data_IF_460242888664
#
_entry.id   IF_460242888664
#
_cell.length_a   1.000
_cell.length_b   1.000
_cell.length_c   1.000
_cell.angle_alpha   90.00
_cell.angle_beta   90.00
_cell.angle_gamma   90.00
#
_symmetry.space_group_name_H-M   'P 1'
#
loop_
_entity.id
_entity.type
_entity.pdbx_description
1 polymer ?
#
# COMPACT_ATOMS: atom_id res chain seq x y z
N UNK A 1 -19.29 -39.59 -46.32
CA UNK A 1 -18.29 -39.80 -48.07
C UNK A 1 -17.73 -38.65 -48.01
N UNK A 2 -16.70 -38.89 -49.07
CA UNK A 2 -15.16 -38.18 -49.01
C UNK A 2 -14.81 -36.53 -48.95
N UNK A 3 -13.75 -37.16 -48.29
CA UNK A 3 -12.03 -37.42 -48.66
C UNK A 3 -11.72 -36.52 -50.01
N UNK A 4 -10.56 -35.67 -50.27
CA UNK A 4 -9.97 -35.31 -50.88
C UNK A 4 -8.97 -34.24 -50.06
N UNK A 5 -7.81 -34.51 -49.55
CA UNK A 5 -6.00 -34.79 -49.84
C UNK A 5 -5.81 -33.41 -50.93
N UNK A 6 -5.25 -32.45 -50.25
CA UNK A 6 -3.96 -32.19 -51.41
C UNK A 6 -2.77 -31.68 -50.77
N UNK A 7 -1.43 -32.12 -51.50
CA UNK A 7 -0.47 -31.73 -50.44
C UNK A 7 0.75 -31.20 -51.15
N UNK A 8 1.24 -30.47 -50.49
CA UNK A 8 2.40 -30.08 -50.63
C UNK A 8 2.83 -28.82 -51.29
N UNK A 9 3.65 -28.01 -50.95
CA UNK A 9 5.16 -27.21 -51.44
C UNK A 9 6.17 -26.96 -50.27
N UNK A 10 7.06 -27.43 -49.88
CA UNK A 10 8.50 -26.76 -48.93
C UNK A 10 9.27 -26.12 -50.46
N UNK A 11 10.02 -24.81 -49.79
CA UNK A 11 11.14 -24.03 -50.37
C UNK A 11 11.66 -23.88 -49.31
N UNK A 12 12.78 -24.22 -48.90
CA UNK A 12 14.08 -23.91 -48.40
C UNK A 12 14.67 -22.30 -49.02
N UNK A 13 14.29 -21.26 -48.22
CA UNK A 13 15.13 -20.04 -48.75
C UNK A 13 16.32 -20.00 -47.33
N UNK A 14 17.55 -20.58 -47.26
CA UNK A 14 18.57 -20.37 -46.53
C UNK A 14 19.48 -18.86 -47.19
N UNK A 15 19.14 -17.97 -45.80
CA UNK A 15 20.12 -16.61 -46.30
C UNK A 15 20.77 -16.54 -45.20
N UNK A 16 22.18 -16.71 -45.02
CA UNK A 16 23.07 -15.97 -44.04
C UNK A 16 22.74 -14.48 -43.74
N UNK A 17 22.96 -14.34 -42.11
CA UNK A 17 23.06 -13.11 -41.69
C UNK A 17 24.56 -13.16 -41.33
N UNK A 18 25.33 -12.44 -42.27
CA UNK A 18 26.33 -11.53 -41.51
C UNK A 18 25.92 -10.68 -40.20
N UNK A 19 26.43 -10.88 -39.12
CA UNK A 19 26.82 -10.67 -37.88
C UNK A 19 27.51 -8.48 -38.29
N UNK A 20 26.69 -7.76 -37.85
CA UNK A 20 27.10 -6.23 -37.88
C UNK A 20 27.17 -6.01 -36.53
N UNK A 21 28.10 -5.70 -35.66
CA UNK A 21 27.96 -5.56 -34.58
C UNK A 21 27.96 -3.58 -35.06
N UNK A 22 27.46 -3.28 -34.22
CA UNK A 22 27.32 -2.00 -33.98
C UNK A 22 27.46 -1.43 -32.16
N UNK A 23 28.53 -1.05 -32.42
CA UNK A 23 28.61 -0.41 -31.08
C UNK A 23 28.29 1.07 -31.10
N UNK A 24 27.47 1.70 -30.53
CA UNK A 24 27.33 2.93 -30.09
C UNK A 24 26.92 2.98 -28.74
N UNK A 25 27.45 2.94 -27.76
CA UNK A 25 26.92 3.23 -26.57
C UNK A 25 27.11 4.28 -26.38
N UNK A 26 26.81 5.89 -26.58
CA UNK A 26 26.38 7.13 -25.92
C UNK A 26 26.36 6.90 -24.41
N UNK A 27 27.21 6.69 -23.42
CA UNK A 27 27.19 6.85 -22.17
C UNK A 27 27.05 8.46 -21.75
N UNK A 28 26.29 8.70 -21.18
CA UNK A 28 25.72 10.37 -20.70
C UNK A 28 27.06 10.12 -19.39
N UNK A 29 27.75 10.78 -19.16
CA UNK A 29 28.78 10.58 -18.25
C UNK A 29 28.00 10.76 -16.64
N UNK A 30 27.11 12.08 -16.68
CA UNK A 30 25.89 12.16 -15.57
C UNK A 30 24.77 11.73 -15.33
N UNK A 31 24.63 10.91 -15.67
CA UNK A 31 23.80 9.47 -15.25
C UNK A 31 24.43 8.49 -14.29
N UNK A 32 23.97 8.82 -13.01
CA UNK A 32 24.20 7.69 -11.62
C UNK A 32 23.61 6.11 -12.72
N UNK A 33 24.72 5.27 -13.11
CA UNK A 33 23.98 4.21 -13.55
C UNK A 33 23.25 3.80 -12.22
N UNK A 34 22.04 3.45 -12.81
CA UNK A 34 20.91 2.61 -12.37
C UNK A 34 22.00 1.20 -12.52
N UNK A 35 21.98 0.39 -10.84
CA UNK A 35 22.61 -0.65 -10.70
C UNK A 35 21.35 -1.73 -11.29
N UNK A 36 21.82 -2.42 -12.40
CA UNK A 36 21.22 -2.94 -13.26
C UNK A 36 20.05 -4.50 -12.27
N UNK A 37 19.10 -3.70 -12.02
CA UNK A 37 17.89 -3.92 -11.28
C UNK A 37 17.25 -5.76 -11.39
N UNK A 38 18.27 -6.24 -12.08
CA UNK A 38 18.47 -7.84 -12.76
C UNK A 38 18.96 -8.53 -12.09
N UNK A 39 20.54 -8.12 -11.03
CA UNK A 39 21.04 -9.05 -9.99
C UNK A 39 21.06 -8.77 -8.70
N UNK A 40 20.10 -9.84 -8.32
CA UNK A 40 19.92 -9.61 -6.98
C UNK A 40 21.50 -9.74 -6.43
N UNK A 41 22.16 -8.71 -5.22
CA UNK A 41 23.38 -8.74 -4.80
C UNK A 41 23.11 -10.36 -4.26
N UNK A 42 24.52 -11.21 -3.82
CA UNK A 42 24.59 -11.88 -2.88
C UNK A 42 24.87 -12.33 -1.30
N UNK A 43 25.45 -10.92 -0.92
CA UNK A 43 25.47 -10.45 0.19
C UNK A 43 25.69 -8.69 0.18
N UNK A 44 25.49 -8.35 1.60
CA UNK A 44 25.89 -6.77 1.95
C UNK A 44 26.24 -6.53 2.61
N UNK A 45 27.22 -5.17 2.69
CA UNK A 45 28.06 -4.83 3.89
C UNK A 45 27.62 -4.75 5.12
N UNK A 46 26.19 -4.45 5.26
CA UNK A 46 25.77 -4.57 6.96
C UNK A 46 24.09 -4.63 6.57
N UNK A 47 23.44 -4.48 7.40
CA UNK A 47 21.84 -4.08 7.83
C UNK A 47 21.37 -3.31 6.54
N UNK A 48 21.75 -1.63 6.93
CA UNK A 48 21.40 -0.71 6.64
C UNK A 48 21.83 -0.64 4.63
N UNK A 49 22.46 -1.48 4.54
CA UNK A 49 22.91 -1.55 3.02
C UNK A 49 21.96 -2.68 2.17
N UNK A 50 21.23 -3.49 3.35
CA UNK A 50 20.23 -4.64 2.92
C UNK A 50 19.13 -3.19 2.81
N UNK A 51 18.89 -2.84 3.79
CA UNK A 51 17.32 -1.75 3.85
C UNK A 51 17.32 -1.09 2.69
N UNK A 52 18.69 -0.16 2.35
CA UNK A 52 18.49 0.67 1.12
C UNK A 52 18.05 -0.15 -0.70
N UNK A 53 19.00 -1.35 -0.65
CA UNK A 53 18.18 -2.46 -2.02
C UNK A 53 17.18 -2.67 -1.57
N UNK A 54 16.50 -3.38 -0.39
CA UNK A 54 14.79 -3.63 -0.88
C UNK A 54 13.71 -2.28 -0.58
N UNK A 55 14.72 -1.42 -0.28
CA UNK A 55 13.35 0.55 0.05
C UNK A 55 13.38 0.58 -2.11
N UNK A 56 14.95 0.50 -2.95
CA UNK A 56 14.74 0.47 -3.87
C UNK A 56 14.08 -0.14 -4.70
N UNK A 57 14.26 -1.29 -4.47
CA UNK A 57 13.84 -2.39 -5.44
C UNK A 57 12.30 -2.47 -5.38
N UNK A 58 11.69 -2.14 -4.27
CA UNK A 58 9.90 -2.59 -4.16
C UNK A 58 9.68 -0.76 -4.41
N UNK A 59 10.28 -0.09 -3.81
CA UNK A 59 9.92 1.25 -4.52
C UNK A 59 9.48 1.19 -6.87
N UNK A 60 10.42 0.38 -7.10
CA UNK A 60 10.39 0.22 -8.67
C UNK A 60 9.34 -0.59 -9.22
N UNK A 61 8.46 -1.19 -8.13
CA UNK A 61 7.01 -1.04 -8.47
C UNK A 61 6.18 0.01 -8.82
N UNK A 62 6.21 1.29 -8.15
CA UNK A 62 5.55 2.28 -8.25
C UNK A 62 6.58 3.16 -9.33
N UNK A 63 7.82 2.98 -9.67
CA UNK A 63 8.56 3.58 -10.32
C UNK A 63 8.07 3.21 -12.39
N UNK A 64 9.02 1.76 -12.38
CA UNK A 64 8.73 1.38 -13.79
C UNK A 64 7.47 0.44 -13.94
N UNK A 65 6.99 -0.09 -13.09
CA UNK A 65 5.47 -0.64 -13.03
C UNK A 65 4.63 0.41 -13.13
N UNK A 66 4.27 1.42 -12.67
CA UNK A 66 3.33 2.49 -13.13
C UNK A 66 2.40 2.04 -14.15
N UNK A 67 1.27 2.49 -14.28
CA UNK A 67 0.52 2.90 -15.48
C UNK A 67 1.29 3.80 -15.97
N UNK A 68 1.62 4.00 -17.52
CA UNK A 68 2.14 4.91 -18.52
C UNK A 68 1.49 6.43 -18.33
N UNK A 69 -0.01 6.81 -18.61
CA UNK A 69 -0.67 7.87 -18.60
C UNK A 69 -1.10 8.23 -17.43
N UNK A 70 -1.24 7.31 -16.32
CA UNK A 70 -1.82 7.68 -15.05
C UNK A 70 -0.31 8.16 -14.09
N UNK A 71 0.53 7.63 -14.34
CA UNK A 71 1.84 7.36 -13.10
C UNK A 71 1.58 6.28 -12.13
N UNK A 72 -0.02 6.42 -12.08
CA UNK A 72 -0.27 5.83 -10.68
C UNK A 72 -0.02 4.03 -10.85
N UNK A 73 0.08 3.46 -9.41
CA UNK A 73 0.39 2.01 -9.14
C UNK A 73 -0.75 1.32 -9.93
N UNK A 74 -0.39 0.47 -10.80
CA UNK A 74 -0.94 -0.57 -11.64
C UNK A 74 -1.75 -1.37 -10.34
N UNK A 75 -2.88 -1.88 -10.18
CA UNK A 75 -3.03 -2.30 -8.82
C UNK A 75 -2.56 -4.06 -8.68
N UNK A 76 -2.14 -4.67 -9.67
CA UNK A 76 -1.52 -5.82 -9.73
C UNK A 76 -0.32 -5.75 -11.15
N UNK A 77 0.85 -6.37 -10.87
CA UNK A 77 1.38 -6.71 -11.69
C UNK A 77 1.73 -8.31 -11.77
N UNK A 78 1.47 -8.72 -12.81
CA UNK A 78 1.52 -10.62 -12.99
C UNK A 78 2.80 -10.70 -14.03
N UNK A 79 3.68 -11.01 -13.55
CA UNK A 79 4.77 -11.73 -14.60
C UNK A 79 4.98 -13.15 -15.37
N UNK A 80 3.67 -13.95 -14.90
CA UNK A 80 3.07 -15.01 -15.66
C UNK A 80 2.36 -14.42 -16.91
N UNK A 81 1.58 -13.11 -16.75
CA UNK A 81 0.72 -12.55 -18.07
C UNK A 81 -0.84 -13.29 -17.72
N UNK A 82 -0.94 -14.10 -16.40
CA UNK A 82 -2.08 -14.55 -16.50
C UNK A 82 -3.13 -13.05 -15.91
N UNK A 83 -3.79 -12.27 -16.25
CA UNK A 83 -4.85 -11.72 -16.13
C UNK A 83 -6.41 -11.82 -16.44
N UNK A 84 -6.89 -12.44 -15.50
CA UNK A 84 -7.98 -13.26 -15.45
C UNK A 84 -9.39 -12.08 -16.12
N UNK A 85 -9.45 -10.73 -16.04
CA UNK A 85 -10.15 -9.79 -16.82
C UNK A 85 -9.36 -8.78 -17.73
N UNK A 86 -8.41 -8.96 -18.06
CA UNK A 86 -7.15 -7.97 -19.00
C UNK A 86 -7.50 -6.61 -18.21
N UNK A 87 -6.75 -6.91 -17.17
CA UNK A 87 -7.18 -5.66 -16.07
C UNK A 87 -5.93 -5.28 -15.56
N UNK A 88 -4.76 -5.44 -16.63
CA UNK A 88 -3.36 -5.01 -16.88
C UNK A 88 -2.94 -3.29 -16.53
N UNK A 89 -4.34 -2.59 -17.17
CA UNK A 89 -4.47 -1.68 -17.10
C UNK A 89 -4.98 -0.83 -15.88
N UNK A 90 -5.53 -1.50 -14.74
CA UNK A 90 -6.22 -1.05 -13.74
C UNK A 90 -4.89 -0.29 -12.62
N UNK A 91 -5.38 0.61 -12.40
CA UNK A 91 -4.66 1.35 -10.76
C UNK A 91 -5.48 1.32 -9.99
N UNK A 92 -5.06 1.24 -9.05
CA UNK A 92 -5.84 1.19 -7.53
C UNK A 92 -5.40 2.36 -6.92
N UNK A 93 -6.35 3.24 -6.32
CA UNK A 93 -6.33 4.25 -5.33
C UNK A 93 -5.53 4.02 -4.16
N UNK A 94 -5.71 3.70 -3.33
CA UNK A 94 -4.96 3.98 -1.73
C UNK A 94 -3.42 2.64 -1.79
N UNK A 95 -3.50 2.25 -2.73
CA UNK A 95 -1.62 1.19 -3.19
C UNK A 95 -1.22 2.46 -3.98
N UNK A 96 -2.09 3.19 -4.46
CA UNK A 96 -0.93 5.05 -5.37
C UNK A 96 -0.82 5.56 -4.29
N UNK A 97 -1.65 5.67 -3.23
CA UNK A 97 -0.79 6.89 -1.93
C UNK A 97 0.25 6.40 -1.47
N UNK A 98 0.36 4.71 -1.00
CA UNK A 98 1.62 4.47 -0.58
C UNK A 98 2.48 4.57 -1.22
N UNK A 99 2.57 4.32 -2.76
CA UNK A 99 3.41 4.49 -3.98
C UNK A 99 3.65 5.96 -4.00
N UNK A 100 2.93 7.08 -3.69
CA UNK A 100 3.18 8.37 -3.81
C UNK A 100 4.40 8.94 -2.78
N UNK A 101 3.91 8.38 -1.31
CA UNK A 101 4.76 8.51 -0.08
C UNK A 101 6.54 7.75 -0.60
N UNK A 102 6.18 6.43 -1.37
CA UNK A 102 7.56 6.00 -1.71
C UNK A 102 8.18 6.57 -2.64
N UNK A 103 7.56 7.69 -3.36
CA UNK A 103 7.93 8.88 -4.78
C UNK A 103 8.85 10.00 -3.60
N UNK A 104 8.74 10.20 -2.73
CA UNK A 104 9.23 11.30 -1.65
C UNK A 104 10.47 10.20 -0.49
N UNK A 105 10.05 9.17 -0.58
CA UNK A 105 11.12 8.20 0.38
C UNK A 105 12.35 8.54 -0.92
N UNK A 106 12.42 8.15 -2.16
CA UNK A 106 12.97 7.89 -3.50
C UNK A 106 13.87 9.19 -3.53
N UNK A 107 12.86 10.26 -3.34
CA UNK A 107 13.39 11.61 -3.61
C UNK A 107 14.48 12.11 -2.78
N UNK A 108 14.31 11.60 -1.73
CA UNK A 108 15.09 11.88 0.20
C UNK A 108 16.05 10.89 -0.23
N UNK A 109 16.15 9.88 -0.86
CA UNK A 109 17.19 8.54 -0.72
C UNK A 109 17.97 9.02 -2.06
N UNK A 110 17.71 9.93 -2.93
CA UNK A 110 18.43 9.98 -4.40
C UNK A 110 17.85 8.19 -4.98
N UNK A 111 17.49 7.59 -4.95
CA UNK A 111 16.64 6.42 -5.81
C UNK A 111 16.34 7.34 -7.01
N UNK A 112 15.88 8.44 -7.28
CA UNK A 112 15.09 9.60 -8.23
C UNK A 112 15.93 10.85 -8.02
N UNK A 113 15.90 11.99 -9.12
CA UNK A 113 16.07 13.13 -8.85
C UNK A 113 15.00 13.27 -8.21
N UNK A 114 15.57 15.09 -7.93
CA UNK A 114 14.13 15.66 -7.32
C UNK A 114 12.99 15.94 -8.36
N UNK A 115 13.44 16.53 -9.61
CA UNK A 115 12.89 16.73 -10.79
C UNK A 115 12.28 15.79 -11.46
N UNK A 116 12.79 14.43 -11.48
CA UNK A 116 12.23 13.35 -12.00
C UNK A 116 11.27 13.08 -10.80
N UNK A 117 10.75 12.88 -9.85
CA UNK A 117 9.92 12.61 -9.00
C UNK A 117 8.83 13.96 -8.75
N UNK A 118 9.56 15.36 -8.72
CA UNK A 118 8.11 16.52 -9.36
C UNK A 118 7.35 16.00 -10.66
N UNK A 119 8.16 15.78 -11.78
CA UNK A 119 7.54 15.38 -13.09
C UNK A 119 6.37 13.90 -12.75
N UNK A 120 6.37 13.34 -12.06
CA UNK A 120 5.67 12.31 -11.84
C UNK A 120 4.55 12.51 -10.90
N UNK A 121 4.68 13.59 -9.94
CA UNK A 121 3.67 14.45 -9.19
C UNK A 121 2.58 15.01 -9.77
N UNK A 122 2.89 15.79 -10.72
CA UNK A 122 2.73 16.18 -11.61
C UNK A 122 1.82 15.59 -12.63
N UNK A 123 1.90 14.79 -13.44
CA UNK A 123 0.89 13.82 -14.06
C UNK A 123 0.50 12.76 -13.36
N UNK A 124 0.43 12.40 -12.33
CA UNK A 124 -0.27 11.77 -11.31
C UNK A 124 -1.34 13.04 -10.72
N UNK A 125 -1.49 14.08 -9.97
CA UNK A 125 -2.31 14.81 -10.44
C UNK A 125 -3.24 15.58 -11.39
N UNK A 126 -2.29 15.96 -12.76
CA UNK A 126 -3.40 15.81 -13.97
C UNK A 126 -4.13 14.28 -14.36
N UNK A 127 -3.71 13.66 -14.16
CA UNK A 127 -5.06 12.51 -13.62
C UNK A 127 -5.86 12.61 -12.59
N UNK A 128 -5.41 12.64 -11.35
CA UNK A 128 -6.29 13.28 -10.38
C UNK A 128 -7.58 13.80 -10.65
N UNK A 129 -7.44 14.62 -11.10
CA UNK A 129 -7.78 15.85 -11.58
C UNK A 129 -9.13 15.77 -12.45
N UNK A 130 -8.57 15.10 -13.58
CA UNK A 130 -9.74 14.62 -14.63
C UNK A 130 -10.44 13.15 -14.43
N UNK A 131 -9.94 12.30 -13.44
CA UNK A 131 -10.79 10.70 -13.11
C UNK A 131 -12.03 11.13 -12.60
N UNK A 132 -12.86 9.72 -12.78
CA UNK A 132 -14.18 10.04 -12.14
C UNK A 132 -13.94 10.25 -10.29
N UNK A 133 -14.71 11.31 -10.38
CA UNK A 133 -15.02 11.40 -8.72
C UNK A 133 -16.02 11.37 -8.10
N UNK A 134 -17.05 10.98 -6.70
CA UNK A 134 -17.94 11.15 -6.41
C UNK A 134 -17.95 11.27 -5.36
N UNK A 135 -18.50 12.78 -5.19
CA UNK A 135 -18.52 13.82 -3.87
C UNK A 135 -17.04 14.08 -3.32
N UNK A 136 -16.11 14.18 -4.46
CA UNK A 136 -14.71 14.86 -4.09
C UNK A 136 -13.72 13.34 -3.78
N UNK A 137 -14.03 11.80 -3.78
CA UNK A 137 -14.03 10.67 -3.64
C UNK A 137 -13.77 10.02 -4.58
N UNK A 138 -12.61 9.44 -5.30
CA UNK A 138 -11.79 8.42 -6.20
C UNK A 138 -13.08 7.31 -5.32
N UNK A 139 -12.96 6.34 -6.79
CA UNK A 139 -12.95 5.18 -6.61
C UNK A 139 -12.09 3.73 -6.40
N UNK A 140 -12.19 3.11 -5.63
CA UNK A 140 -11.54 1.86 -5.28
C UNK A 140 -10.66 1.86 -6.60
N UNK A 141 -10.37 1.46 -7.75
CA UNK A 141 -10.39 1.15 -8.77
C UNK A 141 -10.86 2.08 -9.95
N UNK A 142 -9.59 2.72 -10.82
CA UNK A 142 -9.54 3.08 -11.78
C UNK A 142 -8.79 2.47 -13.09
N UNK A 143 -9.52 2.92 -14.34
CA UNK A 143 -8.87 2.28 -15.51
C UNK A 143 -7.75 3.67 -15.88
N UNK A 144 -6.17 2.99 -15.52
CA UNK A 144 -5.24 3.96 -15.86
C UNK A 144 -5.13 5.08 -17.37
N UNK A 145 -5.57 4.14 -18.38
CA UNK A 145 -5.44 4.94 -19.69
C UNK A 145 -7.02 6.07 -19.50
N UNK A 146 -7.97 5.72 -19.17
CA UNK A 146 -9.10 6.72 -19.01
C UNK A 146 -9.35 7.20 -17.75
N UNK A 147 -8.84 7.29 -16.40
CA UNK A 147 -9.55 7.66 -15.58
C UNK A 147 -11.05 7.27 -14.89
N UNK A 148 -11.63 6.61 -15.36
CA UNK A 148 -12.85 6.11 -15.64
C UNK A 148 -12.43 5.10 -14.67
N UNK A 149 -13.50 4.81 -13.27
CA UNK A 149 -13.79 3.84 -12.33
C UNK A 149 -14.25 2.31 -13.07
N UNK A 150 -13.18 1.45 -12.51
CA UNK A 150 -13.28 -0.01 -12.64
C UNK A 150 -13.91 -0.31 -11.31
N UNK A 151 -14.81 -1.03 -11.68
CA UNK A 151 -15.79 -1.42 -10.38
C UNK A 151 -14.98 -2.87 -9.54
N UNK A 152 -15.16 -2.42 -8.57
CA UNK A 152 -13.96 -3.53 -7.59
C UNK A 152 -15.45 -4.45 -7.57
N UNK A 153 -16.48 -4.35 -7.41
CA UNK A 153 -17.68 -5.08 -7.49
C UNK A 153 -19.07 -4.35 -7.61
N UNK A 154 -19.69 -4.86 -7.89
CA UNK A 154 -21.21 -4.72 -8.78
C UNK A 154 -21.62 -3.41 -7.79
N UNK A 155 -21.39 -3.50 -6.37
CA UNK A 155 -22.39 -1.86 -5.57
C UNK A 155 -20.92 -1.28 -5.48
N UNK A 156 -19.68 -1.74 -5.86
CA UNK A 156 -18.75 -0.18 -5.44
C UNK A 156 -18.37 -0.52 -7.10
N UNK A 157 -18.63 0.60 -7.46
CA UNK A 157 -18.58 1.08 -8.64
C UNK A 157 -18.72 2.58 -8.60
N UNK A 158 -18.57 3.05 -7.34
CA UNK A 158 -18.18 4.88 -6.98
C UNK A 158 -17.45 5.04 -6.51
N UNK A 159 -17.60 6.32 -5.59
CA UNK A 159 -16.78 6.58 -4.44
C UNK A 159 -16.06 5.95 -3.29
N UNK A 160 -14.59 5.55 -3.21
CA UNK A 160 -14.06 4.06 -2.13
C UNK A 160 -13.50 5.48 -1.20
N UNK A 161 -14.02 5.77 0.10
CA UNK A 161 -13.75 7.30 1.06
C UNK A 161 -12.38 6.40 2.08
N UNK A 162 -12.15 5.21 1.99
CA UNK A 162 -10.83 4.73 2.54
C UNK A 162 -9.68 4.74 2.04
N UNK A 163 -10.04 3.86 0.53
CA UNK A 163 -8.63 4.14 -0.34
C UNK A 163 -8.68 5.72 -0.72
N UNK A 164 -9.51 6.56 -1.16
CA UNK A 164 -8.82 8.02 -1.30
C UNK A 164 -8.58 8.20 0.14
N UNK A 165 -8.69 8.18 1.26
CA UNK A 165 -8.02 8.51 2.61
C UNK A 165 -5.97 8.28 2.37
N UNK A 166 -6.27 6.78 1.70
CA UNK A 166 -4.96 6.32 1.50
C UNK A 166 -3.87 7.03 0.13
N UNK A 167 -4.77 7.44 -0.59
CA UNK A 167 -4.00 8.12 -1.61
C UNK A 167 -4.40 10.03 -1.08
N UNK A 168 -4.94 10.57 -0.40
CA UNK A 168 -4.60 11.63 0.28
C UNK A 168 -3.62 11.60 1.01
N UNK A 169 -3.33 10.71 2.19
CA UNK A 169 -2.18 10.67 3.19
C UNK A 169 -0.64 10.51 2.42
N UNK A 170 -0.76 9.88 1.14
CA UNK A 170 0.40 9.99 0.61
C UNK A 170 0.61 11.65 -0.05
N UNK A 171 -0.16 12.40 -0.74
CA UNK A 171 -0.41 13.27 -1.09
C UNK A 171 -0.02 14.26 -0.30
N UNK A 172 -0.50 14.05 0.82
CA UNK A 172 -0.03 15.19 2.20
C UNK A 172 1.38 15.19 2.31
N UNK A 173 1.84 14.06 2.53
CA UNK A 173 3.14 13.78 2.69
C UNK A 173 4.19 14.58 1.52
N UNK A 174 4.06 14.79 0.44
CA UNK A 174 4.52 15.02 -0.99
C UNK A 174 4.48 16.34 -0.76
N UNK A 175 3.02 16.90 -0.72
CA UNK A 175 3.26 18.46 -0.46
C UNK A 175 4.07 18.56 0.93
N UNK A 176 4.18 18.25 1.67
CA UNK A 176 4.66 19.20 2.71
C UNK A 176 6.20 18.25 2.66
N UNK A 177 6.97 17.83 1.57
CA UNK A 177 8.05 17.73 1.03
C UNK A 177 8.52 18.54 0.62
N UNK A 178 7.64 18.96 -0.66
CA UNK A 178 8.03 19.88 -1.58
C UNK A 178 8.24 21.32 -0.80
N UNK A 179 9.25 21.77 -1.60
CA UNK A 179 10.06 22.99 -0.43
C UNK A 179 9.45 24.63 -1.41
N UNK A 180 8.17 24.56 -2.28
CA UNK A 180 8.06 25.88 -2.90
C UNK A 180 8.81 26.56 -3.71
N UNK A 181 10.40 25.53 -4.05
CA UNK A 181 11.07 26.76 -4.68
C UNK A 181 10.90 27.21 -6.29
N UNK A 182 10.33 26.54 -6.54
CA UNK A 182 10.40 26.19 -8.08
C UNK A 182 8.48 26.35 -8.36
N UNK A 183 8.44 26.83 -9.57
CA UNK A 183 6.69 27.46 -9.86
C UNK A 183 6.35 25.93 -10.17
N UNK A 184 6.40 24.79 -10.46
CA UNK A 184 6.32 23.62 -10.60
C UNK A 184 5.73 22.93 -9.19
N UNK A 185 6.81 23.37 -7.93
CA UNK A 185 6.35 22.62 -6.63
C UNK A 185 5.35 23.77 -6.06
N UNK A 186 5.09 24.88 -6.34
CA UNK A 186 3.82 25.81 -6.10
C UNK A 186 2.73 25.15 -6.54
N UNK A 187 2.83 25.20 -7.76
CA UNK A 187 1.35 24.75 -8.51
C UNK A 187 1.26 23.21 -8.11
N UNK A 188 1.54 21.85 -7.80
CA UNK A 188 2.07 20.77 -7.40
C UNK A 188 0.57 20.85 -6.04
N UNK A 189 1.64 22.17 -4.68
CA UNK A 189 0.61 22.40 -3.45
C UNK A 189 -0.30 22.69 -3.66
N UNK A 190 -1.12 23.73 -4.66
CA UNK A 190 -1.92 24.09 -4.72
C UNK A 190 -2.83 23.11 -4.96
N UNK A 191 -2.50 22.26 -6.18
CA UNK A 191 -3.14 21.52 -6.75
C UNK A 191 -3.69 20.48 -5.53
N UNK A 192 -3.13 20.01 -5.01
CA UNK A 192 -2.97 18.94 -3.85
C UNK A 192 -3.96 19.87 -2.97
N UNK A 193 -3.66 20.57 -2.74
CA UNK A 193 -4.57 21.30 -1.63
C UNK A 193 -6.07 21.51 -2.05
N UNK A 194 -6.38 21.77 -3.50
CA UNK A 194 -8.12 21.83 -4.31
C UNK A 194 -8.40 20.65 -4.46
N UNK A 195 -7.16 19.26 -4.33
CA UNK A 195 -8.17 18.09 -4.58
C UNK A 195 -8.19 17.53 -2.97
N UNK A 196 -7.68 18.00 -2.38
CA UNK A 196 -8.41 17.46 -0.64
C UNK A 196 -9.84 18.34 -0.31
N UNK A 197 -9.71 19.61 -0.12
CA UNK A 197 -10.63 20.59 -0.13
C UNK A 197 -11.85 20.39 -0.86
N UNK A 198 -11.83 19.61 -1.81
CA UNK A 198 -13.02 18.89 -2.82
C UNK A 198 -13.20 17.72 -2.19
N UNK A 199 -13.14 17.10 -0.92
CA UNK A 199 -13.30 15.74 -0.40
C UNK A 199 -14.70 16.28 0.40
N UNK A 200 -15.59 15.37 -0.08
CA UNK A 200 -17.05 15.54 1.06
C UNK A 200 -17.09 14.77 1.92
N UNK A 201 -16.26 15.21 3.10
CA UNK A 201 -16.17 14.03 3.88
C UNK A 201 -17.69 13.77 5.02
N UNK A 202 -18.78 15.02 5.19
CA UNK A 202 -19.51 15.34 5.41
C UNK A 202 -20.89 14.64 5.00
N UNK A 203 -20.80 14.34 3.73
CA UNK A 203 -21.78 13.41 2.55
C UNK A 203 -21.79 12.19 2.68
N UNK A 204 -20.38 11.82 3.06
CA UNK A 204 -20.45 10.60 3.48
C UNK A 204 -20.55 9.82 5.04
N UNK A 205 -21.32 10.78 5.62
CA UNK A 205 -21.89 10.71 7.10
C UNK A 205 -23.62 9.93 6.96
N UNK A 206 -23.84 10.16 5.44
CA UNK A 206 -25.44 9.81 5.22
C UNK A 206 -26.09 10.93 5.72
N UNK A 207 -26.18 12.15 5.10
CA UNK A 207 -27.30 12.92 6.45
C UNK A 207 -27.17 13.19 7.71
N UNK A 208 -25.31 13.26 8.06
CA UNK A 208 -25.39 13.87 9.25
C UNK A 208 -25.18 12.57 10.26
N UNK A 209 -25.11 11.62 10.00
CA UNK A 209 -25.09 10.64 11.06
C UNK A 209 -24.07 10.60 11.68
N UNK A 210 -23.98 10.23 13.07
CA UNK A 210 -22.42 9.78 13.90
C UNK A 210 -21.84 9.37 13.60
N UNK A 211 -21.55 8.55 12.01
CA UNK A 211 -20.66 7.75 11.39
C UNK A 211 -20.87 7.71 9.87
N UNK A 212 -19.18 7.74 9.53
CA UNK A 212 -18.93 7.74 8.31
C UNK A 212 -18.96 6.57 7.49
N UNK A 213 -19.55 6.73 6.26
CA UNK A 213 -19.84 5.60 5.43
C UNK A 213 -18.34 5.04 4.35
N UNK A 214 -18.08 3.80 3.96
CA UNK A 214 -16.99 3.53 3.05
C UNK A 214 -17.07 3.55 1.61
N UNK A 215 -18.47 3.64 1.24
CA UNK A 215 -18.96 3.80 -0.16
C UNK A 215 -19.78 4.41 -0.49
N UNK A 216 -20.32 5.27 -1.28
CA UNK A 216 -21.56 5.08 -2.55
C UNK A 216 -21.30 5.87 -3.51
N UNK A 217 -22.52 5.30 -3.98
CA UNK A 217 -22.66 4.81 -5.85
C UNK A 217 -23.79 5.95 -6.33
N UNK A 218 -23.62 6.40 -7.63
CA UNK A 218 -24.60 6.70 -8.17
C UNK A 218 -26.02 6.00 -8.66
N UNK A 219 -25.49 5.05 -9.16
CA UNK A 219 -26.34 3.59 -9.22
C UNK A 219 -26.80 3.58 -7.74
N UNK A 220 -26.55 2.77 -7.01
CA UNK A 220 -26.50 2.21 -6.05
C UNK A 220 -27.04 2.85 -4.44
N UNK A 221 -26.29 4.16 -4.60
CA UNK A 221 -26.63 4.64 -3.39
C UNK A 221 -25.66 4.18 -2.25
N UNK A 222 -26.41 3.95 -1.06
CA UNK A 222 -25.82 3.65 0.08
C UNK A 222 -25.94 2.00 0.01
N UNK A 223 -26.38 1.59 -0.51
CA UNK A 223 -26.77 0.06 -0.57
C UNK A 223 -25.44 -0.88 -0.20
N UNK A 224 -24.29 -0.45 -0.20
CA UNK A 224 -22.97 -1.49 0.41
C UNK A 224 -23.25 -0.91 1.83
N UNK A 225 -23.86 -0.18 2.56
CA UNK A 225 -24.45 0.04 4.16
C UNK A 225 -23.09 -0.22 4.66
N UNK A 226 -21.84 0.05 4.23
CA UNK A 226 -20.43 0.05 5.39
C UNK A 226 -20.48 0.89 6.28
N UNK A 227 -20.58 1.23 7.44
CA UNK A 227 -20.40 1.90 8.36
C UNK A 227 -18.98 1.83 9.18
N UNK A 228 -17.74 2.67 9.30
CA UNK A 228 -16.58 2.50 9.65
C UNK A 228 -16.33 2.00 11.10
N UNK A 229 -16.79 1.32 12.15
CA UNK A 229 -16.74 0.99 12.76
C UNK A 229 -15.91 0.29 13.35
N UNK A 230 -15.34 0.38 14.68
CA UNK A 230 -14.12 -0.20 15.13
C UNK A 230 -12.88 -0.87 14.68
N UNK A 231 -12.09 -0.94 15.50
CA UNK A 231 -10.56 -1.42 15.10
C UNK A 231 -9.89 -1.97 13.84
N UNK A 232 -9.66 -1.75 12.72
CA UNK A 232 -9.07 -1.97 11.07
C UNK A 232 -8.14 -0.93 10.69
N UNK A 233 -8.02 -0.91 9.64
CA UNK A 233 -7.17 0.49 8.35
C UNK A 233 -7.44 1.58 8.43
N UNK A 234 -9.28 2.15 9.01
CA UNK A 234 -9.97 3.09 8.82
C UNK A 234 -9.68 4.15 9.33
N UNK A 235 -8.55 4.29 10.79
CA UNK A 235 -8.64 5.24 11.29
C UNK A 235 -8.20 6.64 10.89
N UNK A 236 -7.75 6.48 9.44
CA UNK A 236 -6.97 7.66 9.15
C UNK A 236 -7.89 8.08 8.56
N UNK A 237 -9.09 7.53 8.11
CA UNK A 237 -10.64 8.69 7.32
C UNK A 237 -10.91 9.42 8.37
N UNK A 238 -10.73 8.97 10.09
CA UNK A 238 -11.27 10.00 10.80
C UNK A 238 -10.55 11.26 10.99
N UNK A 239 -9.17 10.92 10.80
CA UNK A 239 -8.18 12.24 11.80
C UNK A 239 -8.62 12.91 9.92
N UNK A 240 -8.17 12.38 8.93
CA UNK A 240 -8.63 13.22 7.54
C UNK A 240 -10.08 14.23 7.90
N UNK A 241 -10.73 13.57 7.84
CA UNK A 241 -12.32 13.82 8.15
C UNK A 241 -12.25 14.67 9.18
N UNK A 242 -11.92 14.69 10.06
CA UNK A 242 -11.66 15.58 11.58
C UNK A 242 -10.87 17.30 11.09
N UNK A 243 -9.86 16.68 10.09
CA UNK A 243 -8.70 17.26 9.67
C UNK A 243 -9.54 18.48 8.24
N UNK A 244 -10.09 18.28 7.62
CA UNK A 244 -10.75 18.73 6.18
C UNK A 244 -10.79 20.35 6.23
N UNK A 245 -10.18 21.04 5.78
CA UNK A 245 -10.75 22.35 5.54
C UNK A 245 -12.17 22.64 5.49
N UNK A 246 -13.09 22.18 4.44
CA UNK A 246 -14.06 22.40 3.92
C UNK A 246 -15.18 21.78 4.08
N UNK A 247 -14.76 20.39 4.09
CA UNK A 247 -16.19 19.20 4.34
C UNK A 247 -15.53 18.41 6.01
N UNK A 248 -15.00 19.05 6.85
CA UNK A 248 -14.85 18.73 8.25
C UNK A 248 -16.45 17.84 9.05
N UNK A 249 -16.10 16.90 9.63
CA UNK A 249 -17.16 16.32 10.11
C UNK A 249 -16.84 16.39 12.24
N UNK A 250 -17.84 16.11 12.61
CA UNK A 250 -18.02 16.46 14.00
C UNK A 250 -17.04 15.22 14.50
N UNK A 251 -16.23 15.81 15.85
CA UNK A 251 -15.77 14.68 16.76
C UNK A 251 -16.77 13.66 17.11
N UNK A 252 -17.95 13.79 17.46
CA UNK A 252 -18.73 12.51 17.43
C UNK A 252 -18.44 11.59 16.64
N UNK A 253 -18.63 11.33 15.27
CA UNK A 253 -18.66 10.42 14.02
C UNK A 253 -17.51 9.81 14.63
N UNK A 254 -16.23 10.11 15.59
CA UNK A 254 -15.09 9.45 15.76
C UNK A 254 -15.59 8.67 16.85
N UNK A 255 -16.25 9.23 18.14
CA UNK A 255 -16.57 8.91 19.44
C UNK A 255 -17.44 7.82 19.42
N UNK A 256 -18.61 8.11 18.51
CA UNK A 256 -19.83 7.23 18.31
C UNK A 256 -19.67 6.01 17.39
N UNK A 257 -19.21 6.44 16.24
CA UNK A 257 -18.82 5.52 15.03
C UNK A 257 -17.73 4.63 15.42
N UNK A 258 -16.78 5.31 15.23
CA UNK A 258 -15.12 4.28 14.81
C UNK A 258 -14.98 3.76 16.38
N UNK A 259 -15.53 4.81 17.65
CA UNK A 259 -15.37 3.86 18.28
C UNK A 259 -16.12 3.35 19.41
N UNK A 260 -17.40 3.78 18.86
CA UNK A 260 -18.81 2.81 19.43
C UNK A 260 -18.69 3.33 20.79
N UNK A 261 -18.93 4.47 21.05
CA UNK A 261 -18.82 5.26 22.68
C UNK A 261 -18.10 4.71 23.83
N UNK A 262 -16.62 3.74 23.18
CA UNK A 262 -15.81 3.28 24.35
C UNK A 262 -15.82 1.80 24.48
N UNK A 263 -17.07 1.02 23.10
CA UNK A 263 -17.01 0.12 23.23
C UNK A 263 -15.83 -1.03 22.57
N UNK A 264 -15.09 -0.01 21.77
CA UNK A 264 -13.78 -0.55 21.04
C UNK A 264 -12.41 -1.05 22.13
N UNK A 265 -12.88 -0.87 23.13
CA UNK A 265 -11.69 -0.98 24.17
C UNK A 265 -12.11 -2.49 24.03
N UNK A 266 -10.29 -3.01 23.97
CA UNK A 266 -10.26 -4.35 24.59
C UNK A 266 -9.26 -5.26 25.69
N UNK A 267 -9.69 -5.72 26.14
CA UNK A 267 -8.42 -6.94 27.18
C UNK A 267 -7.84 -7.97 26.42
N UNK A 268 -8.31 -8.73 25.34
CA UNK A 268 -7.61 -9.61 24.81
C UNK A 268 -6.20 -9.26 24.74
N UNK A 269 -5.22 -10.19 24.73
CA UNK A 269 -4.35 -10.47 24.80
C UNK A 269 -3.44 -11.92 24.49
N UNK A 270 -3.64 -12.03 22.90
CA UNK A 270 -2.93 -12.90 22.10
C UNK A 270 -1.51 -13.31 22.60
N UNK A 271 -0.95 -14.21 22.74
CA UNK A 271 0.29 -14.76 22.98
C UNK A 271 0.90 -14.18 23.81
N UNK A 272 0.23 -13.22 24.58
CA UNK A 272 0.71 -11.98 25.96
C UNK A 272 1.32 -10.89 25.03
N UNK A 273 0.21 -10.14 24.17
CA UNK A 273 0.56 -9.15 23.97
C UNK A 273 -1.12 -8.74 23.67
N UNK A 274 -1.17 -7.68 24.90
CA UNK A 274 -2.43 -6.96 24.94
C UNK A 274 -2.88 -6.02 23.57
N UNK A 275 -4.09 -6.67 23.39
CA UNK A 275 -5.01 -5.42 22.14
C UNK A 275 -5.60 -4.46 22.52
N UNK A 276 -4.94 -3.31 23.10
CA UNK A 276 -6.19 -2.59 23.57
C UNK A 276 -7.06 -1.93 23.27
N UNK A 277 -7.37 -2.39 21.44
CA UNK A 277 -8.29 -2.42 20.86
C UNK A 277 -9.24 -3.62 20.10
N UNK A 278 -10.44 -3.57 20.64
CA UNK A 278 -10.78 -5.23 19.61
C UNK A 278 -11.00 -4.95 17.85
N UNK A 279 -10.25 -5.60 17.48
CA UNK A 279 -9.82 -5.91 16.20
C UNK A 279 -11.52 -6.81 15.48
N UNK A 280 -11.79 -5.65 14.45
CA UNK A 280 -13.01 -6.44 13.92
C UNK A 280 -13.30 -7.55 13.35
N UNK A 281 -13.83 -8.32 14.08
CA UNK A 281 -13.94 -10.31 13.55
C UNK A 281 -12.85 -10.94 14.48
N UNK A 282 -11.71 -10.05 14.68
CA UNK A 282 -10.45 -10.99 15.20
C UNK A 282 -10.06 -10.71 16.61
N UNK A 283 -10.98 -10.24 17.62
CA UNK A 283 -11.02 -9.78 18.47
C UNK A 283 -10.13 -10.18 19.60
N UNK A 284 -10.13 -11.99 19.73
CA UNK A 284 -9.58 -12.52 20.54
C UNK A 284 -7.70 -12.83 19.75
N UNK A 285 -7.94 -12.75 18.62
CA UNK A 285 -6.70 -13.42 17.83
C UNK A 285 -5.75 -12.15 17.19
N UNK A 286 -6.17 -11.39 17.50
CA UNK A 286 -5.59 -9.61 15.98
C UNK A 286 -5.87 -10.00 14.34
N UNK A 287 -6.09 -9.36 13.82
CA UNK A 287 -6.52 -9.33 12.95
C UNK A 287 -5.50 -9.48 11.84
N UNK A 288 -5.68 -9.08 10.14
CA UNK A 288 -4.83 -8.99 9.40
C UNK A 288 -4.00 -7.45 9.58
N UNK A 289 -2.16 -8.12 9.26
CA UNK A 289 -1.32 -7.19 9.83
C UNK A 289 -1.78 -5.45 8.79
N UNK A 290 -2.33 -5.60 7.74
CA UNK A 290 -2.50 -4.42 7.36
C UNK A 290 -2.88 -3.38 8.20
N UNK A 291 -4.14 -3.84 9.17
CA UNK A 291 -4.51 -2.74 9.92
C UNK A 291 -2.99 -2.01 10.60
N UNK A 292 -2.27 -2.82 10.76
CA UNK A 292 -1.43 -2.14 11.69
C UNK A 292 -0.19 -1.15 10.69
N UNK A 293 -0.60 -1.10 9.37
CA UNK A 293 0.36 -0.39 8.26
C UNK A 293 -0.28 0.82 7.79
N UNK A 294 -1.67 0.61 7.32
CA UNK A 294 -2.34 1.35 6.11
C UNK A 294 -2.79 2.46 6.71
N UNK A 295 -2.90 3.48 7.74
CA UNK A 295 -3.33 4.78 8.63
C UNK A 295 -1.43 4.91 9.37
N UNK A 296 -0.88 4.01 8.81
CA UNK A 296 0.40 4.34 9.76
C UNK A 296 1.03 4.88 8.72
N UNK A 297 1.09 4.67 7.45
CA UNK A 297 2.06 5.32 6.00
C UNK A 297 2.46 6.80 6.65
N UNK A 298 1.66 7.68 7.06
CA UNK A 298 1.77 9.28 7.56
C UNK A 298 1.47 9.28 8.58
N UNK A 299 0.18 8.71 9.80
CA UNK A 299 0.21 8.84 11.00
C UNK A 299 1.35 8.19 11.68
N UNK A 300 1.80 9.24 12.60
CA UNK A 300 2.74 8.60 13.86
C UNK A 300 2.17 8.03 15.00
N UNK A 301 2.26 6.86 14.86
CA UNK A 301 1.67 6.42 16.16
C UNK A 301 2.55 6.04 17.28
N UNK A 302 3.89 6.99 17.87
CA UNK A 302 4.70 7.16 18.56
C UNK A 302 4.15 8.46 19.40
N UNK A 303 3.49 8.13 20.46
CA UNK A 303 3.44 9.38 20.98
C UNK A 303 1.83 9.44 21.40
N UNK A 304 1.12 9.04 20.23
CA UNK A 304 -0.24 9.30 19.69
C UNK A 304 -1.46 8.51 20.51
N UNK A 305 -2.22 9.54 21.33
CA UNK A 305 -3.13 8.53 22.76
C UNK A 305 -3.89 9.37 22.37
N UNK A 306 -5.19 9.08 22.97
CA UNK A 306 -6.74 9.02 23.01
C UNK A 306 -7.23 8.65 24.49
N UNK A 307 -8.41 8.96 24.50
CA UNK A 307 -8.77 8.42 25.75
C UNK A 307 -9.35 6.33 25.84
N UNK A 308 -9.16 6.02 24.50
CA UNK A 308 -8.85 4.66 24.28
C UNK A 308 -8.02 3.81 24.09
N UNK A 309 -6.85 4.29 23.69
CA UNK A 309 -5.82 3.88 23.36
C UNK A 309 -4.46 3.86 23.36
N UNK A 310 -2.94 3.58 23.49
CA UNK A 310 -1.83 4.11 23.39
C UNK A 310 -1.47 3.74 21.82
N UNK A 311 -1.79 4.43 20.75
CA UNK A 311 -1.72 3.88 19.26
C UNK A 311 -0.19 3.15 18.89
N UNK A 312 0.35 3.58 19.57
CA UNK A 312 1.87 2.56 19.63
C UNK A 312 2.10 1.17 20.02
N UNK A 313 1.46 0.95 21.05
CA UNK A 313 0.98 -0.10 22.19
C UNK A 313 -0.11 -1.00 20.85
N UNK A 314 -1.20 -0.40 20.46
CA UNK A 314 -1.68 -1.26 19.24
C UNK A 314 -0.76 -1.87 18.07
N UNK A 315 -0.40 -0.81 17.33
CA UNK A 315 0.59 -1.50 16.09
C UNK A 315 1.17 -2.26 16.14
N UNK A 316 1.77 -2.00 17.52
CA UNK A 316 3.34 -2.96 18.14
C UNK A 316 3.05 -4.06 18.42
N UNK A 317 1.63 -4.47 19.55
CA UNK A 317 1.46 -5.70 19.94
C UNK A 317 0.73 -6.41 19.04
N UNK A 318 -0.38 -5.48 18.09
CA UNK A 318 -0.28 -6.18 16.87
C UNK A 318 0.58 -6.91 16.22
N UNK A 319 1.55 -6.16 15.88
CA UNK A 319 2.62 -7.14 14.94
C UNK A 319 3.30 -8.42 15.95
N UNK A 320 3.60 -7.75 17.27
CA UNK A 320 4.16 -8.84 17.90
C UNK A 320 3.53 -10.20 18.33
N UNK A 321 1.93 -10.54 18.03
CA UNK A 321 1.42 -11.06 18.50
C UNK A 321 1.05 -11.87 16.96
N UNK A 322 1.26 -11.76 15.49
CA UNK A 322 1.15 -11.97 14.53
C UNK A 322 2.60 -12.89 14.52
N UNK A 323 3.36 -12.11 15.03
CA UNK A 323 4.84 -12.96 14.69
C UNK A 323 4.91 -13.98 15.70
N UNK A 324 4.12 -13.86 16.93
CA UNK A 324 4.60 -15.03 17.73
C UNK A 324 3.43 -16.20 17.88
N UNK A 325 2.15 -15.81 17.32
CA UNK A 325 1.60 -16.60 16.65
C UNK A 325 2.18 -17.59 15.57
N UNK A 326 2.75 -17.35 14.41
CA UNK A 326 3.55 -17.82 13.59
C UNK A 326 5.22 -18.33 13.76
N UNK A 327 5.81 -17.82 15.30
CA UNK A 327 6.63 -18.87 16.18
C UNK A 327 5.99 -20.01 16.81
N UNK A 328 4.88 -19.56 17.76
CA UNK A 328 4.37 -20.93 18.17
C UNK A 328 3.49 -21.98 17.20
N UNK A 329 3.59 -21.41 15.92
CA UNK A 329 2.86 -21.91 14.86
C UNK A 329 1.86 -23.09 15.22
N UNK A 330 0.65 -23.28 15.90
CA UNK A 330 -0.33 -24.16 16.13
C UNK A 330 -1.16 -25.09 15.28
N UNK A 331 -0.91 -24.88 13.56
CA UNK A 331 -1.28 -25.76 12.92
C UNK A 331 -0.18 -26.38 12.05
N UNK A 332 0.97 -26.09 13.27
CA UNK A 332 2.30 -26.91 12.20
C UNK A 332 2.52 -26.35 10.54
N UNK A 333 2.57 -25.45 10.15
CA UNK A 333 2.69 -25.23 8.92
C UNK A 333 4.19 -25.57 8.72
N UNK A 334 4.86 -25.94 7.99
CA UNK A 334 6.36 -26.70 7.67
C UNK A 334 7.07 -24.98 7.25
N UNK A 335 7.84 -24.61 7.73
CA UNK A 335 8.74 -23.05 7.62
C UNK A 335 8.38 -21.73 8.36
N UNK A 336 7.76 -22.05 8.83
CA UNK A 336 6.97 -21.03 9.72
C UNK A 336 8.04 -20.50 11.03
N UNK A 337 8.49 -19.91 11.50
CA UNK A 337 8.75 -19.82 12.42
C UNK A 337 9.58 -18.10 12.74
N UNK A 338 10.75 -18.18 13.65
CA UNK A 338 11.52 -16.66 13.89
C UNK A 338 11.66 -15.60 12.07
N UNK A 339 12.56 -16.07 11.42
CA UNK A 339 12.41 -16.10 10.55
C UNK A 339 11.72 -15.71 8.45
N UNK A 340 10.61 -16.69 9.12
CA UNK A 340 9.41 -17.03 8.34
C UNK A 340 8.06 -16.83 9.01
N UNK A 341 7.53 -15.27 8.89
CA UNK A 341 6.20 -14.58 9.38
C UNK A 341 5.68 -13.76 8.97
N UNK A 342 4.64 -13.43 8.87
CA UNK A 342 3.30 -12.13 8.51
C UNK A 342 2.66 -13.00 7.58
N UNK A 343 1.15 -12.54 8.46
CA UNK A 343 -0.01 -12.92 8.23
C UNK A 343 -0.87 -11.30 7.75
N UNK A 344 -0.87 -11.20 6.38
CA UNK A 344 -2.13 -10.04 6.16
C UNK A 344 -2.64 -10.41 4.91
N UNK A 345 -3.71 -9.60 4.28
CA UNK A 345 -4.08 -9.93 2.97
C UNK A 345 -3.29 -9.78 1.66
N UNK A 346 -3.47 -11.20 0.90
CA UNK A 346 -2.81 -11.61 0.10
C UNK A 346 -3.01 -12.50 -1.21
N UNK A 347 -2.64 -12.96 -1.60
CA UNK A 347 -3.02 -14.25 -2.70
C UNK A 347 -2.51 -15.49 -1.66
N UNK A 348 -3.50 -16.86 -2.16
CA UNK A 348 -2.93 -18.06 -1.72
C UNK A 348 -3.48 -18.97 -2.66
N UNK A 349 -3.34 -19.89 -2.36
CA UNK A 349 -3.71 -21.06 -3.67
C UNK A 349 -5.10 -21.29 -3.59
N UNK A 350 -5.83 -20.75 -3.28
CA UNK A 350 -7.80 -20.43 -3.33
C UNK A 350 -8.32 -19.47 -3.51
N UNK A 351 -7.07 -18.27 -4.30
CA UNK A 351 -7.30 -17.06 -4.34
C UNK A 351 -7.09 -15.73 -3.26
N UNK A 352 -7.54 -14.86 -3.42
CA UNK A 352 -7.52 -13.28 -2.26
C UNK A 352 -7.97 -13.84 -0.91
N UNK A 353 -7.07 -13.81 -0.09
CA UNK A 353 -7.31 -14.12 1.42
C UNK A 353 -6.97 -13.22 2.29
N UNK A 354 -7.89 -12.46 3.66
CA UNK A 354 -7.23 -11.64 4.68
C UNK A 354 -6.78 -12.68 5.75
N UNK A 355 -5.31 -12.96 5.33
CA UNK A 355 -4.30 -13.97 6.29
C UNK A 355 -4.08 -13.18 7.61
N UNK A 356 -4.90 -14.21 8.62
CA UNK A 356 -4.61 -13.33 10.25
C UNK A 356 -4.36 -14.92 10.74
N UNK A 357 -4.04 -14.54 12.49
CA UNK A 357 -4.23 -16.00 12.87
C UNK A 357 -5.37 -16.22 13.18
N UNK A 358 -6.63 -16.17 13.28
CA UNK A 358 -7.95 -16.47 12.76
C UNK A 358 -8.09 -17.04 11.56
N UNK A 359 -7.54 -16.95 10.67
CA UNK A 359 -7.67 -17.23 8.90
C UNK A 359 -6.18 -17.50 8.17
N UNK A 360 -5.39 -18.33 9.04
CA UNK A 360 -4.20 -18.83 8.67
C UNK A 360 -4.55 -20.26 7.19
N UNK A 361 -4.26 -19.87 5.96
CA UNK A 361 -4.18 -21.02 5.38
C UNK A 361 -2.44 -21.67 4.67
N UNK A 362 -1.46 -21.16 6.06
CA UNK A 362 -0.23 -21.73 5.59
C UNK A 362 0.26 -20.82 4.75
N UNK A 363 -0.12 -19.60 4.23
CA UNK A 363 0.60 -18.41 3.32
C UNK A 363 0.95 -17.33 4.36
N UNK A 364 2.20 -17.32 3.84
CA UNK A 364 3.60 -16.20 4.28
C UNK A 364 3.43 -14.87 3.54
N UNK A 365 3.41 -13.85 3.79
CA UNK A 365 3.00 -12.62 3.10
C UNK A 365 4.10 -11.58 3.36
N UNK A 366 5.03 -11.63 2.83
CA UNK A 366 6.54 -10.29 3.02
C UNK A 366 6.27 -9.41 3.18
N UNK A 367 5.30 -8.64 2.74
CA UNK A 367 5.26 -6.99 3.34
C UNK A 367 4.60 -7.10 4.58
N UNK A 368 3.63 -7.83 5.48
CA UNK A 368 3.54 -8.23 6.68
C UNK A 368 4.65 -7.83 7.78
N UNK A 369 5.82 -8.29 7.34
CA UNK A 369 7.13 -8.40 8.47
C UNK A 369 7.67 -7.40 7.75
N UNK A 370 7.76 -7.01 6.41
CA UNK A 370 8.52 -6.07 6.47
C UNK A 370 8.13 -4.37 6.58
N UNK A 371 6.33 -4.34 6.04
CA UNK A 371 5.97 -3.10 6.54
C UNK A 371 5.94 -3.25 8.25
N UNK A 372 6.13 -4.31 9.22
CA UNK A 372 6.04 -3.91 10.03
C UNK A 372 7.59 -3.32 11.12
N UNK A 373 8.79 -3.08 10.00
CA UNK A 373 10.10 -2.68 10.77
C UNK A 373 10.06 -1.41 12.03
N UNK A 374 9.05 -0.97 11.93
CA UNK A 374 9.02 0.45 12.32
C UNK A 374 8.84 0.15 14.22
N UNK A 375 7.72 -1.57 14.09
CA UNK A 375 7.49 -1.64 15.15
C UNK A 375 7.84 -3.39 15.79
N UNK A 376 8.68 -3.84 15.14
CA UNK A 376 9.25 -4.90 15.48
C UNK A 376 10.62 -5.32 14.42
N UNK A 377 11.46 -4.01 14.90
CA UNK A 377 12.67 -3.91 13.80
C UNK A 377 13.62 -5.72 13.84
N UNK A 378 13.76 -5.89 14.68
CA UNK A 378 14.85 -7.10 15.02
C UNK A 378 14.25 -8.52 14.57
N UNK A 379 12.60 -8.46 14.77
CA UNK A 379 12.19 -9.88 14.12
C UNK A 379 11.64 -9.61 12.67
N UNK A 380 11.40 -8.06 11.98
CA UNK A 380 11.30 -7.79 10.57
C UNK A 380 12.97 -7.99 9.81
N UNK A 381 14.18 -7.45 10.46
CA UNK A 381 14.87 -8.15 10.26
C UNK A 381 15.31 -9.90 10.13
N UNK A 382 15.20 -10.31 10.90
CA UNK A 382 15.65 -12.04 10.86
C UNK A 382 14.55 -12.20 9.73
N UNK A 383 13.37 -11.78 9.65
CA UNK A 383 12.54 -12.31 8.26
C UNK A 383 12.32 -11.94 7.08
N UNK A 384 12.95 -10.37 7.43
CA UNK A 384 13.83 -9.89 5.27
C UNK A 384 15.41 -11.07 5.21
N UNK A 385 15.69 -11.20 5.94
CA UNK A 385 17.44 -12.16 5.41
C UNK A 385 16.76 -13.76 5.68
N UNK A 386 16.11 -14.07 6.24
CA UNK A 386 15.09 -15.63 5.80
C UNK A 386 14.33 -15.61 4.76
N UNK A 387 13.81 -14.51 4.41
CA UNK A 387 12.98 -14.67 2.95
C UNK A 387 13.94 -14.17 1.49
N UNK A 388 14.96 -13.24 2.12
CA UNK A 388 16.29 -12.90 1.10
C UNK A 388 16.91 -14.48 0.92
N UNK A 389 17.28 -15.17 1.64
CA UNK A 389 17.95 -16.48 1.38
C UNK A 389 16.98 -17.42 1.12
N UNK A 390 15.76 -17.09 0.70
CA UNK A 390 14.89 -18.15 -0.22
C UNK A 390 15.32 -18.24 -1.77
N UNK A 391 15.92 -17.26 -2.21
CA UNK A 391 16.82 -16.65 -3.60
C UNK A 391 15.40 -16.28 -4.48
N UNK A 392 15.54 -17.19 -5.65
CA UNK A 392 14.60 -16.66 -6.78
C UNK A 392 13.36 -17.11 -6.44
N UNK A 393 12.98 -18.14 -5.54
CA UNK A 393 11.46 -19.11 -5.57
C UNK A 393 10.68 -17.71 -5.24
N UNK A 394 10.89 -17.02 -4.29
CA UNK A 394 10.08 -15.89 -4.08
C UNK A 394 10.31 -14.43 -4.53
N UNK A 395 11.12 -14.36 -5.51
CA UNK A 395 11.36 -12.98 -5.52
C UNK A 395 11.97 -12.67 -6.99
N UNK A 396 11.64 -11.20 -8.04
CA UNK A 396 11.59 -11.20 -9.11
C UNK A 396 11.72 -9.81 -9.36
N UNK A 397 11.36 -9.32 -10.23
CA UNK A 397 11.48 -7.65 -10.63
C UNK A 397 11.16 -6.77 -9.57
N UNK A 398 10.53 -6.53 -9.21
CA UNK A 398 10.06 -5.67 -7.70
C UNK A 398 10.34 -6.08 -6.47
N UNK A 399 11.30 -7.05 -6.38
CA UNK A 399 11.44 -7.36 -4.89
C UNK A 399 10.58 -8.62 -4.92
N UNK A 400 10.35 -9.30 -3.86
CA UNK A 400 9.66 -10.59 -2.99
C UNK A 400 8.25 -10.25 -3.51
N UNK A 401 7.34 -11.36 -4.16
CA UNK A 401 5.94 -11.71 -4.36
C UNK A 401 5.23 -11.63 -3.27
N UNK A 402 4.13 -11.05 -3.68
CA UNK A 402 3.04 -10.72 -3.01
C UNK A 402 2.76 -12.35 -2.03
N UNK A 403 3.24 -13.17 -2.23
CA UNK A 403 2.87 -14.46 -0.79
C UNK A 403 3.51 -15.63 -1.20
N UNK A 404 3.67 -16.33 -0.27
CA UNK A 404 4.05 -17.50 -0.45
C UNK A 404 3.93 -18.59 -0.17
N UNK A 405 3.69 -20.10 0.04
CA UNK A 405 3.36 -21.12 1.35
C UNK A 405 4.96 -21.84 1.37
N UNK A 406 5.40 -21.58 2.29
CA UNK A 406 6.53 -22.62 2.85
C UNK A 406 6.03 -24.37 2.66
N UNK A 407 4.79 -24.51 3.32
CA UNK A 407 4.61 -25.89 3.34
C UNK A 407 4.15 -26.37 2.57
N UNK A 408 3.63 -26.02 1.43
CA UNK A 408 2.94 -26.65 -0.24
C UNK A 408 4.30 -26.41 -1.18
N UNK A 409 5.12 -25.30 -0.95
CA UNK A 409 5.81 -24.72 -2.06
C UNK A 409 5.05 -24.42 -2.83
N UNK A 410 3.89 -23.22 -2.49
CA UNK A 410 3.40 -22.47 -3.94
C UNK A 410 3.63 -20.89 -3.73
N UNK A 411 4.08 -20.64 -4.90
CA UNK A 411 4.50 -19.39 -5.41
C UNK A 411 3.74 -18.86 -6.16
N UNK A 412 3.07 -17.27 -6.52
CA UNK A 412 3.05 -16.93 -7.85
C UNK A 412 3.79 -15.89 -8.00
N UNK A 413 4.20 -15.52 -9.05
CA UNK A 413 5.28 -14.65 -9.69
C UNK A 413 4.27 -13.14 -9.82
N UNK A 414 4.05 -13.00 -8.73
CA UNK A 414 2.55 -11.59 -9.10
C UNK A 414 2.83 -10.80 -7.63
N UNK A 415 2.13 -9.46 -7.99
CA UNK A 415 2.35 -8.63 -6.79
C UNK A 415 1.04 -7.70 -6.87
N UNK A 416 0.71 -7.08 -5.78
CA UNK A 416 -0.32 -6.09 -5.28
C UNK A 416 0.52 -4.94 -4.85
N UNK A 417 0.05 -4.10 -5.29
CA UNK A 417 -0.19 -2.68 -5.29
C UNK A 417 -0.08 -2.50 -3.72
N UNK A 418 -0.95 -2.53 -3.15
CA UNK A 418 -2.02 -2.27 -1.80
C UNK A 418 -0.75 -2.93 -0.42
N UNK A 419 -0.40 -4.00 -0.81
CA UNK A 419 1.00 -4.36 -0.40
C UNK A 419 2.52 -4.04 -1.01
N UNK A 420 2.87 -3.91 -1.93
CA UNK A 420 4.25 -3.69 -2.17
C UNK A 420 4.28 -2.53 -2.05
N UNK A 421 3.68 -1.31 -1.89
CA UNK A 421 4.05 0.37 -1.68
C UNK A 421 3.97 0.66 -0.70
N UNK A 422 3.81 -0.77 0.33
CA UNK A 422 3.86 -0.30 1.72
C UNK A 422 5.26 -0.46 2.40
N UNK A 423 5.95 -1.30 1.28
CA UNK A 423 7.30 -2.06 2.21
C UNK A 423 8.58 -0.64 2.29
N UNK A 424 8.72 0.05 1.05
CA UNK A 424 9.60 1.22 1.59
C UNK A 424 9.22 2.29 1.76
N UNK A 425 8.10 2.55 2.43
CA UNK A 425 7.64 4.17 3.25
C UNK A 425 7.79 3.34 4.63
N UNK A 426 7.10 2.64 5.04
CA UNK A 426 7.33 1.53 5.86
C UNK A 426 8.82 1.49 6.50
N UNK A 427 9.75 0.80 5.82
CA UNK A 427 11.10 1.07 6.04
C UNK A 427 11.83 2.43 6.63
N UNK A 428 11.22 3.19 6.22
CA UNK A 428 11.91 4.61 5.57
C UNK A 428 11.04 5.03 7.21
N UNK A 429 10.22 4.81 7.69
CA UNK A 429 9.60 5.26 8.89
C UNK A 429 10.28 4.76 10.17
N UNK A 430 10.74 3.58 9.88
CA UNK A 430 11.85 2.72 10.90
C UNK A 430 12.91 3.41 10.57
N UNK A 431 14.04 3.58 9.57
CA UNK A 431 15.21 4.82 9.25
C UNK A 431 14.98 5.84 9.72
N UNK A 432 14.26 6.70 9.41
CA UNK A 432 14.29 8.06 9.68
C UNK A 432 13.11 9.15 10.53
N UNK A 433 12.00 8.22 10.33
CA UNK A 433 10.53 8.75 10.40
C UNK A 433 10.16 9.94 9.42
N UNK A 434 10.93 9.65 8.41
CA UNK A 434 10.37 11.23 7.78
C UNK A 434 8.83 11.21 6.69
N UNK A 435 8.00 9.94 6.52
CA UNK A 435 6.91 10.17 6.56
C UNK A 435 5.83 10.92 7.60
N UNK A 436 6.32 10.02 8.89
CA UNK A 436 5.79 10.61 9.98
C UNK A 436 5.67 12.32 10.40
N UNK A 437 7.27 12.46 10.30
CA UNK A 437 6.95 13.64 10.43
C UNK A 437 6.68 15.16 9.01
N UNK A 438 6.60 14.78 8.15
CA UNK A 438 6.09 15.21 6.76
C UNK A 438 4.14 15.49 7.26
N UNK A 439 4.10 13.90 7.46
CA UNK A 439 2.49 14.30 7.65
C UNK A 439 1.81 15.02 9.04
N UNK A 440 2.36 14.42 10.26
CA UNK A 440 2.26 15.54 11.50
C UNK A 440 2.50 16.26 11.33
N UNK A 441 3.30 17.43 10.43
CA UNK A 441 3.68 18.52 10.10
C UNK A 441 2.46 19.38 9.15
N UNK A 442 1.59 18.73 8.55
CA UNK A 442 0.75 19.81 8.56
C UNK A 442 -0.74 20.04 9.91
N UNK A 443 -0.70 21.70 9.72
CA UNK A 443 -1.58 21.84 10.18
C UNK A 443 -2.74 21.55 10.66
N UNK A 444 -3.66 21.06 9.36
CA UNK A 444 -4.79 20.86 9.35
C UNK A 444 -5.24 19.37 9.98
N UNK A 445 -3.83 18.70 9.91
CA UNK A 445 -3.91 17.13 10.63
C UNK A 445 -3.61 17.11 12.18
N UNK A 446 -3.32 18.33 12.60
CA UNK A 446 -2.85 18.50 14.35
C UNK A 446 -4.12 19.21 14.65
N UNK A 447 -4.90 19.84 13.90
CA UNK A 447 -6.13 20.45 14.11
C UNK A 447 -6.92 19.41 14.20
N UNK A 448 -7.27 18.28 13.22
CA UNK A 448 -8.08 17.53 13.46
C UNK A 448 -7.72 16.25 14.34
N UNK A 449 -6.75 16.25 14.79
CA UNK A 449 -6.14 15.28 15.83
C UNK A 449 -6.13 15.50 17.31
N UNK A 450 -6.45 17.28 17.54
CA UNK A 450 -7.04 17.82 18.59
C UNK A 450 -8.39 17.71 18.30
N UNK A 451 -8.78 17.79 17.41
CA UNK A 451 -10.34 17.93 17.79
C UNK A 451 -11.18 16.53 18.24
N UNK A 452 -10.15 15.23 17.88
CA UNK A 452 -10.56 13.85 18.02
C UNK A 452 -9.97 13.95 19.43
N UNK A 453 -9.57 14.66 20.01
CA UNK A 453 -8.86 14.50 21.42
C UNK A 453 -7.98 13.78 21.33
N UNK A 454 -7.16 13.49 20.64
CA UNK A 454 -5.59 12.87 20.57
C UNK A 454 -4.69 13.98 21.26
N UNK A 455 -3.83 13.27 22.16
CA UNK A 455 -2.19 13.87 22.05
C UNK A 455 -1.19 13.06 21.46
N UNK A 456 -0.38 14.11 20.85
CA UNK A 456 0.60 13.85 20.02
C UNK A 456 2.18 14.34 19.96
#
# INVERSE_FOLDING_TARGET
MNKTLFKTLALILLMAFTACKSDNGNSDPNNPETPDSQVRPASFADDDAMLDYIQRVHFNYMWDGAESVSGLARERIHLDGDYPEHDQDVVTTGGSGFGIAGLVVAMERGFITRDQGVERLTRIVDFLERADRFHGVWPHWLNGPTGKVKPFGQKDNGGDLVESCFLMQGLLCARQYLDRNTEAEKSLVERINALWQGMEFDWYTRGGQDVIYWHWSPQYEWEMNFPLEGYNECLIVYVLAAASPTHSVPASCYHKGWARSGGIKSDAAPYGCPLELKHNGAEQTGGPLFWAHYSWIGLNPKGLKDQYADYWNVVRNHALSNYRYCVDNPKHYTGYGEDCWGLTASYSVEGYSAHSPGNDLGVITPTAALSSFPYTPEQSMAALKGFYGRGESIWGKYGFYDAFSPSSGWTLPRYLAIDQCTIAPMIENYRTGLLWRLFMSCPEVQQGLEKLGFTH
#
